data_IF_439124879446
#
_entry.id   IF_439124879446
#
_cell.length_a   1.000
_cell.length_b   1.000
_cell.length_c   1.000
_cell.angle_alpha   90.00
_cell.angle_beta   90.00
_cell.angle_gamma   90.00
#
_symmetry.space_group_name_H-M   'P 1'
#
loop_
_entity.id
_entity.type
_entity.pdbx_description
1 polymer ?
#
# COMPACT_ATOMS: atom_id res chain seq x y z
N UNK A 1 -3.79 2.01 22.03
CA UNK A 1 -4.81 1.78 20.91
C UNK A 1 -4.31 1.11 20.12
N UNK A 2 -4.91 -0.40 19.11
CA UNK A 2 -4.54 -0.64 17.58
C UNK A 2 -5.27 -0.65 16.80
N UNK A 3 -4.45 0.21 16.08
CA UNK A 3 -5.23 -0.24 14.22
C UNK A 3 -4.84 -0.71 13.45
N UNK A 4 -5.61 -1.80 12.78
CA UNK A 4 -5.56 -1.96 11.25
C UNK A 4 -5.73 -1.79 10.58
N UNK A 5 -4.52 -1.25 9.40
CA UNK A 5 -4.64 -0.33 8.06
C UNK A 5 -4.07 -0.97 7.10
N UNK A 6 -4.83 -0.54 5.86
CA UNK A 6 -4.93 -1.12 4.88
C UNK A 6 -4.39 -0.11 3.68
N UNK A 7 -3.22 -0.28 2.93
CA UNK A 7 -2.69 0.74 2.28
C UNK A 7 -2.57 0.42 0.69
N UNK A 8 -2.96 0.62 -0.39
CA UNK A 8 -2.71 0.98 -2.05
C UNK A 8 -1.52 0.82 -2.28
N UNK A 9 -0.48 -0.78 -2.70
CA UNK A 9 0.53 -0.95 -3.11
C UNK A 9 0.42 -0.81 -4.71
N UNK A 10 1.53 -0.93 -5.36
CA UNK A 10 1.51 -0.69 -6.66
C UNK A 10 3.08 -1.98 -6.62
N UNK A 11 2.57 -2.49 -7.77
CA UNK A 11 3.66 -3.89 -8.37
C UNK A 11 4.06 -3.47 -9.84
N UNK A 12 5.52 -3.48 -10.43
CA UNK A 12 5.84 -3.93 -11.49
C UNK A 12 5.44 -4.63 -12.47
N UNK A 13 5.28 -4.66 -13.61
CA UNK A 13 4.38 -6.09 -14.63
C UNK A 13 5.65 -7.33 -14.35
N UNK A 14 6.54 -6.93 -13.47
CA UNK A 14 7.44 -8.53 -13.13
C UNK A 14 6.65 -8.88 -11.54
N UNK A 15 5.70 -8.27 -11.18
CA UNK A 15 5.63 -8.48 -9.88
C UNK A 15 6.23 -8.22 -8.48
N UNK A 16 7.00 -7.40 -8.88
CA UNK A 16 7.74 -6.62 -7.78
C UNK A 16 7.48 -5.35 -7.60
N UNK A 17 7.23 -4.94 -6.02
CA UNK A 17 6.96 -3.78 -5.09
C UNK A 17 7.34 -2.22 -6.10
N UNK A 18 6.32 -1.71 -6.56
CA UNK A 18 7.16 -0.32 -7.28
C UNK A 18 7.06 1.26 -6.34
N UNK A 19 6.52 0.94 -4.87
CA UNK A 19 6.39 1.94 -4.34
C UNK A 19 6.13 1.44 -2.58
N UNK A 20 6.18 2.19 -1.86
CA UNK A 20 6.06 1.42 -0.39
C UNK A 20 5.21 2.96 0.49
N UNK A 21 3.90 2.48 0.21
CA UNK A 21 2.62 3.93 0.75
C UNK A 21 2.79 3.86 2.40
N UNK A 22 3.29 3.24 3.11
CA UNK A 22 3.51 3.21 4.60
C UNK A 22 4.63 4.71 4.77
N UNK A 23 5.69 4.70 4.04
CA UNK A 23 6.44 5.73 3.98
C UNK A 23 5.95 6.98 3.72
N UNK A 24 4.96 7.00 2.89
CA UNK A 24 4.00 8.71 3.09
C UNK A 24 3.06 8.82 4.11
N UNK A 25 2.92 7.87 5.16
CA UNK A 25 2.26 8.37 6.00
C UNK A 25 3.23 8.74 7.45
N UNK A 26 3.08 9.84 7.90
CA UNK A 26 4.24 10.60 8.86
C UNK A 26 3.27 11.20 10.01
N UNK A 27 3.21 10.23 10.79
CA UNK A 27 2.43 10.30 11.67
C UNK A 27 3.26 11.45 12.77
N UNK A 28 4.42 11.60 13.25
CA UNK A 28 5.51 11.93 13.54
C UNK A 28 5.66 11.36 14.83
N UNK A 29 6.76 11.49 15.66
CA UNK A 29 7.67 11.50 16.29
C UNK A 29 6.76 10.71 17.67
N UNK A 30 6.95 9.50 18.40
CA UNK A 30 6.24 9.21 19.49
C UNK A 30 4.87 8.83 19.68
N UNK A 31 4.62 8.61 18.21
CA UNK A 31 2.95 8.69 17.88
C UNK A 31 2.48 6.76 17.53
N UNK A 32 3.69 6.26 16.95
CA UNK A 32 3.61 4.74 16.85
C UNK A 32 4.38 4.56 17.71
N UNK A 33 3.57 3.42 18.46
CA UNK A 33 4.10 2.84 19.56
C UNK A 33 4.95 1.75 19.11
N UNK A 34 4.80 0.54 18.20
CA UNK A 34 4.33 -1.18 17.42
C UNK A 34 4.10 -0.98 16.49
N UNK A 35 4.43 -1.81 15.48
CA UNK A 35 3.92 -1.82 13.84
C UNK A 35 4.50 -2.94 13.93
N UNK A 36 3.53 -4.06 13.88
CA UNK A 36 3.25 -5.44 13.10
C UNK A 36 2.79 -5.16 11.64
N UNK A 37 3.72 -6.39 10.76
CA UNK A 37 3.24 -6.52 9.11
C UNK A 37 2.51 -7.68 9.49
N UNK A 38 1.21 -7.23 8.64
CA UNK A 38 0.50 -8.67 8.51
C UNK A 38 0.18 -9.24 7.07
N UNK A 39 0.13 -8.71 6.18
CA UNK A 39 0.31 -8.95 4.75
C UNK A 39 0.49 -8.13 3.48
N UNK A 40 0.80 -8.82 2.29
CA UNK A 40 0.75 -8.29 1.13
C UNK A 40 -0.30 -9.24 0.08
N UNK A 41 -1.34 -8.54 -0.72
CA UNK A 41 -2.10 -9.06 -1.55
C UNK A 41 -1.41 -8.70 -3.07
N UNK A 42 -0.81 -9.51 -3.79
CA UNK A 42 -0.66 -9.08 -4.91
C UNK A 42 -1.80 -8.92 -6.30
N UNK A 43 -1.75 -8.11 -7.10
CA UNK A 43 -2.61 -8.07 -7.88
C UNK A 43 -2.39 -9.36 -8.77
N UNK A 44 -3.86 -9.94 -9.11
CA UNK A 44 -4.06 -11.25 -9.85
C UNK A 44 -3.76 -10.97 -11.37
N UNK A 45 -2.59 -11.99 -12.16
CA UNK A 45 -2.21 -11.50 -13.61
C UNK A 45 -0.42 -10.89 -13.30
N UNK A 46 -0.06 -10.94 -12.51
CA UNK A 46 1.58 -10.56 -12.50
C UNK A 46 1.79 -11.94 -12.88
N UNK A 47 3.02 -11.37 -13.59
CA UNK A 47 3.66 -12.16 -14.76
C UNK A 47 3.35 -13.12 -15.89
N UNK A 48 1.31 -12.76 -16.56
CA UNK A 48 1.40 -13.24 -17.41
C UNK A 48 1.93 -12.82 -18.79
N UNK A 49 2.68 -11.74 -18.79
CA UNK A 49 3.30 -11.32 -19.86
C UNK A 49 4.26 -12.59 -20.45
N UNK A 50 3.77 -13.38 -20.64
CA UNK A 50 3.90 -14.46 -21.84
C UNK A 50 3.78 -14.13 -22.96
N UNK A 51 3.92 -12.78 -23.69
CA UNK A 51 4.21 -13.22 -25.07
C UNK A 51 2.64 -12.17 -25.74
N UNK A 52 2.29 -11.38 -25.31
CA UNK A 52 0.98 -10.58 -26.23
C UNK A 52 1.24 -9.73 -27.14
N UNK A 53 2.65 -9.79 -26.97
CA UNK A 53 2.92 -8.98 -28.09
C UNK A 53 3.43 -9.27 -29.55
N UNK A 54 3.26 -10.87 -30.11
CA UNK A 54 3.58 -11.58 -31.00
C UNK A 54 2.34 -11.09 -31.79
N UNK A 55 0.98 -10.45 -31.61
CA UNK A 55 0.22 -9.98 -33.00
C UNK A 55 -0.85 -8.92 -32.49
N UNK A 56 -0.50 -8.06 -32.34
CA UNK A 56 -1.22 -6.44 -32.33
C UNK A 56 -0.15 -5.57 -32.43
N UNK A 57 0.12 -4.69 -33.45
CA UNK A 57 0.81 -3.72 -33.90
C UNK A 57 -0.27 -2.17 -33.52
N UNK A 58 0.76 -1.82 -32.44
CA UNK A 58 0.67 -0.20 -32.78
C UNK A 58 2.15 0.29 -31.74
N UNK A 59 3.00 0.47 -32.42
CA UNK A 59 4.28 1.21 -32.16
C UNK A 59 3.89 2.95 -31.47
N UNK A 60 3.38 3.30 -30.29
CA UNK A 60 3.20 4.24 -30.32
C UNK A 60 2.82 4.53 -28.69
N UNK A 61 3.98 4.85 -28.33
CA UNK A 61 4.24 5.46 -26.74
C UNK A 61 3.56 5.97 -25.86
N UNK A 62 3.12 5.25 -24.89
CA UNK A 62 3.25 5.92 -23.43
C UNK A 62 3.84 4.52 -22.45
N UNK A 63 4.99 4.13 -22.26
CA UNK A 63 5.79 3.56 -22.04
C UNK A 63 5.91 3.93 -20.42
N UNK A 64 4.93 4.00 -19.52
CA UNK A 64 4.63 3.81 -18.26
C UNK A 64 3.99 2.50 -18.02
N UNK A 65 5.28 1.55 -17.72
CA UNK A 65 4.48 -0.07 -17.71
C UNK A 65 3.36 -0.61 -16.57
N UNK A 66 2.20 -0.65 -17.30
CA UNK A 66 0.84 -0.78 -16.28
C UNK A 66 1.14 -1.56 -14.96
N UNK A 67 1.58 -0.44 -14.11
CA UNK A 67 1.68 -1.07 -12.50
C UNK A 67 0.49 -1.49 -12.09
N UNK A 68 0.34 -3.02 -11.84
CA UNK A 68 -0.68 -3.85 -11.23
C UNK A 68 -0.92 -3.36 -9.66
N UNK A 69 -1.98 -3.11 -9.21
CA UNK A 69 -2.79 -2.52 -8.17
C UNK A 69 -3.10 -4.04 -7.37
N UNK A 70 -1.89 -3.86 -6.01
CA UNK A 70 -2.36 -4.72 -4.25
C UNK A 70 -2.31 -3.95 -3.36
N UNK A 71 -2.60 -4.65 -2.44
CA UNK A 71 -2.58 -3.97 -0.99
C UNK A 71 -1.53 -4.18 -0.16
N UNK A 72 -1.01 -3.68 0.65
CA UNK A 72 -0.53 -4.12 2.31
C UNK A 72 -1.08 -3.70 2.95
N UNK A 73 -1.29 -4.86 4.61
CA UNK A 73 -1.94 -4.56 5.67
C UNK A 73 -0.87 -4.21 6.83
N UNK A 74 -0.47 -3.73 8.24
CA UNK A 74 0.00 -3.51 8.78
C UNK A 74 -1.03 -3.43 9.90
N UNK A 75 -0.57 -3.47 11.31
CA UNK A 75 -1.00 -3.02 12.35
C UNK A 75 -0.33 -2.80 13.57
N UNK A 76 -0.81 -1.35 13.67
CA UNK A 76 -0.25 -0.18 14.68
C UNK A 76 -0.45 0.10 16.06
N UNK A 77 0.13 -0.05 16.90
CA UNK A 77 0.17 -0.34 18.78
C UNK A 77 0.11 1.46 18.84
N UNK A 78 -0.54 1.99 18.93
CA UNK A 78 -0.48 3.88 18.86
C UNK A 78 -0.63 4.24 20.58
N UNK A 79 0.05 5.32 20.94
CA UNK A 79 0.63 5.63 22.30
C UNK A 79 -0.73 6.84 22.37
N UNK A 80 -1.31 6.42 23.45
CA UNK A 80 -2.09 6.41 24.41
C UNK A 80 -2.69 8.14 24.65
N UNK A 81 -3.62 8.96 23.90
CA UNK A 81 -3.96 9.85 23.70
C UNK A 81 -3.47 10.43 22.24
N UNK A 82 -2.91 9.90 21.49
CA UNK A 82 -2.41 10.32 20.49
C UNK A 82 -3.14 9.60 19.19
N UNK A 83 -4.14 9.11 19.41
CA UNK A 83 -4.56 8.60 18.36
C UNK A 83 -5.46 9.49 16.93
N UNK A 84 -5.64 10.48 17.62
CA UNK A 84 -6.12 11.15 16.55
C UNK A 84 -5.16 11.93 15.72
N UNK A 85 -4.24 11.78 16.12
CA UNK A 85 -3.18 12.38 15.64
C UNK A 85 -2.68 11.41 14.20
N UNK A 86 -2.59 10.35 14.80
CA UNK A 86 -2.35 9.06 13.67
C UNK A 86 -3.41 8.86 12.63
N UNK A 87 -4.89 9.27 13.10
CA UNK A 87 -6.12 9.05 12.09
C UNK A 87 -6.05 10.44 11.17
N UNK A 88 -5.17 11.58 11.75
CA UNK A 88 -4.89 12.21 11.04
C UNK A 88 -4.00 11.91 9.82
N UNK A 89 -3.09 11.68 10.42
CA UNK A 89 -1.47 11.63 9.38
C UNK A 89 -2.42 10.33 8.19
N UNK A 90 -3.40 9.30 8.76
CA UNK A 90 -3.87 7.99 7.66
C UNK A 90 -4.54 8.89 6.44
N UNK A 91 -5.77 9.71 7.10
CA UNK A 91 -6.11 10.54 6.10
C UNK A 91 -5.39 11.38 5.17
N UNK A 92 -4.60 12.35 5.86
CA UNK A 92 -4.02 13.26 5.15
C UNK A 92 -2.91 12.65 4.09
N UNK A 93 -2.38 11.51 4.25
CA UNK A 93 -1.61 10.59 3.42
C UNK A 93 -1.94 10.53 1.97
N UNK A 94 -3.64 10.28 1.66
CA UNK A 94 -4.17 9.63 0.43
C UNK A 94 -3.59 8.54 0.00
N UNK A 95 -2.91 7.22 0.31
CA UNK A 95 -2.87 6.12 0.15
C UNK A 95 -3.44 4.98 1.31
N UNK A 96 -3.64 5.47 2.02
CA UNK A 96 -4.60 4.39 2.74
C UNK A 96 -5.81 4.54 2.27
N UNK A 97 -6.47 2.86 2.12
CA UNK A 97 -7.28 2.39 1.45
C UNK A 97 -8.61 2.36 2.56
N UNK A 98 -8.04 1.84 3.56
CA UNK A 98 -9.18 1.37 4.68
C UNK A 98 -8.33 1.67 6.26
N UNK A 99 -8.76 1.92 7.09
CA UNK A 99 -8.63 1.59 8.73
C UNK A 99 -9.33 0.97 9.53
N UNK A 100 -9.09 -0.05 10.31
CA UNK A 100 -9.92 -0.51 11.26
C UNK A 100 -8.97 -0.21 12.74
N UNK A 101 -10.22 0.41 13.87
CA UNK A 101 -10.03 0.23 15.28
C UNK A 101 -9.68 -1.57 15.80
N UNK A 102 -9.04 -2.07 16.26
CA UNK A 102 -8.91 -3.68 16.73
C UNK A 102 -8.96 -3.29 17.96
N UNK A 103 -10.67 -4.46 18.59
CA UNK A 103 -10.16 -4.37 20.00
C UNK A 103 -8.95 -5.07 21.07
N UNK A 104 -8.71 -4.59 22.06
CA UNK A 104 -7.84 -5.89 22.53
C UNK A 104 -7.96 -6.96 22.80
#
# INVERSE_FOLDING_TARGET
MRYKVTFRKRFTPQGEPADEPKSLVDPGDGIVADEEFVEILEPAGLGVAEDLNAGSGSQESNDSGFHGLGTETSVYDIADGREREFIHALVESQVVLDFQELPD
#
